data_IF_334501450315
#
_entry.id   IF_334501450315
#
_cell.length_a   1.000
_cell.length_b   1.000
_cell.length_c   1.000
_cell.angle_alpha   90.00
_cell.angle_beta   90.00
_cell.angle_gamma   90.00
#
_symmetry.space_group_name_H-M   'P 1'
#
loop_
_entity.id
_entity.type
_entity.pdbx_description
1 polymer ?
#
# COMPACT_ATOMS: atom_id res chain seq x y z
N UNK A 1 23.05 -5.89 -16.28
CA UNK A 1 22.34 -4.96 -17.01
C UNK A 1 23.06 -3.71 -16.50
N UNK A 2 22.52 -2.63 -17.39
CA UNK A 2 23.06 -1.44 -17.72
C UNK A 2 22.83 -0.74 -16.31
N UNK A 3 24.06 -0.83 -15.47
CA UNK A 3 24.19 0.36 -13.78
C UNK A 3 22.92 1.64 -14.28
N UNK A 4 23.36 2.27 -14.91
CA UNK A 4 21.82 3.63 -15.37
C UNK A 4 20.20 3.19 -14.95
N UNK A 5 20.13 1.60 -15.89
CA UNK A 5 18.72 1.43 -15.53
C UNK A 5 18.29 0.71 -14.58
N UNK A 6 19.33 0.17 -13.89
CA UNK A 6 18.67 -0.43 -12.67
C UNK A 6 18.10 0.83 -11.52
N UNK A 7 19.34 2.32 -11.35
CA UNK A 7 19.26 3.47 -10.87
C UNK A 7 18.40 3.69 -11.34
N UNK A 8 17.59 3.83 -12.21
CA UNK A 8 16.05 4.51 -12.75
C UNK A 8 14.69 4.25 -12.29
N UNK A 9 15.21 2.19 -12.57
CA UNK A 9 14.09 1.28 -11.94
C UNK A 9 14.00 1.33 -10.49
N UNK A 10 14.78 1.26 -9.33
CA UNK A 10 14.85 1.08 -8.23
C UNK A 10 14.54 2.86 -7.94
N UNK A 11 14.84 3.59 -8.18
CA UNK A 11 13.79 5.38 -8.29
C UNK A 11 12.60 5.38 -8.61
N UNK A 12 12.50 5.01 -9.60
CA UNK A 12 10.76 4.73 -10.00
C UNK A 12 10.20 3.99 -8.76
N UNK A 13 10.46 2.92 -8.72
CA UNK A 13 10.25 1.71 -7.62
C UNK A 13 9.48 2.53 -6.49
N UNK A 14 10.85 3.01 -5.89
CA UNK A 14 10.69 4.10 -4.55
C UNK A 14 9.63 5.28 -4.63
N UNK A 15 9.44 6.08 -5.79
CA UNK A 15 8.91 7.12 -5.68
C UNK A 15 7.03 6.80 -6.14
N UNK A 16 7.08 5.18 -6.84
CA UNK A 16 5.73 4.71 -6.96
C UNK A 16 5.33 3.93 -5.84
N UNK A 17 6.06 3.41 -4.98
CA UNK A 17 5.39 2.79 -3.95
C UNK A 17 4.91 3.83 -2.44
N UNK A 18 5.81 4.87 -2.58
CA UNK A 18 5.64 6.04 -1.69
C UNK A 18 4.17 6.57 -2.03
N UNK A 19 3.83 7.10 -3.26
CA UNK A 19 2.69 7.54 -4.13
C UNK A 19 1.60 6.63 -3.83
N UNK A 20 1.94 5.21 -3.97
CA UNK A 20 0.75 4.35 -3.83
C UNK A 20 0.71 3.56 -2.17
N UNK A 21 1.32 4.38 -1.37
CA UNK A 21 1.24 3.56 0.14
C UNK A 21 0.30 5.56 0.51
N UNK A 22 0.93 6.67 -0.12
CA UNK A 22 0.64 7.23 0.46
C UNK A 22 -1.54 7.56 -0.04
N UNK A 23 -1.07 6.96 -1.37
CA UNK A 23 -2.68 7.00 -1.91
C UNK A 23 -3.72 6.50 -1.60
N UNK A 24 -3.38 4.64 -0.52
CA UNK A 24 -3.72 4.18 0.59
C UNK A 24 -3.87 4.99 1.48
N UNK A 25 -3.72 5.89 2.05
CA UNK A 25 -3.97 6.15 3.38
C UNK A 25 -4.65 7.32 3.64
N UNK A 26 -4.17 7.84 2.32
CA UNK A 26 -5.15 9.49 2.14
C UNK A 26 -6.61 9.40 0.87
N UNK A 27 -6.62 8.66 -0.35
CA UNK A 27 -7.11 8.32 -1.05
C UNK A 27 -8.78 8.77 -0.57
N UNK A 28 -9.00 7.95 0.07
CA UNK A 28 -10.36 7.86 0.73
C UNK A 28 -11.52 9.55 1.08
N UNK A 29 -10.56 10.73 1.70
CA UNK A 29 -10.61 11.45 1.85
C UNK A 29 -11.36 12.58 0.90
N UNK A 30 -10.87 12.64 -0.33
CA UNK A 30 -11.21 13.51 -1.26
C UNK A 30 -12.35 12.29 -2.45
N UNK A 31 -13.58 13.44 -2.35
CA UNK A 31 -14.20 12.79 -3.27
C UNK A 31 -14.24 11.90 -4.71
N UNK A 32 -13.85 12.62 -5.43
CA UNK A 32 -13.00 12.41 -6.48
C UNK A 32 -12.47 11.15 -6.72
N UNK A 33 -11.47 10.90 -5.71
CA UNK A 33 -10.41 9.81 -5.70
C UNK A 33 -11.13 8.51 -5.29
N UNK A 34 -11.78 8.70 -4.50
CA UNK A 34 -12.65 7.35 -3.39
C UNK A 34 -13.14 6.36 -4.35
N UNK A 35 -13.59 6.44 -5.65
CA UNK A 35 -13.82 5.54 -6.59
C UNK A 35 -12.54 4.27 -6.83
N UNK A 36 -11.48 4.98 -7.49
CA UNK A 36 -9.79 4.95 -7.53
C UNK A 36 -9.49 4.11 -6.59
N UNK A 37 -9.97 5.42 -5.12
CA UNK A 37 -8.94 4.54 -3.69
C UNK A 37 -9.96 3.26 -3.68
N UNK A 38 -11.08 2.69 -3.82
CA UNK A 38 -11.72 1.63 -3.67
C UNK A 38 -10.90 0.65 -4.02
N UNK A 39 -10.94 0.59 -5.68
CA UNK A 39 -9.81 -0.51 -6.54
C UNK A 39 -8.57 -0.91 -5.76
N UNK A 40 -7.69 0.10 -5.54
CA UNK A 40 -6.62 0.75 -4.99
C UNK A 40 -6.35 -0.27 -3.72
N UNK A 41 -6.83 0.18 -3.25
CA UNK A 41 -6.97 -0.40 -1.21
C UNK A 41 -7.30 -2.05 -1.42
N UNK A 42 -8.32 -2.82 -2.86
CA UNK A 42 -9.02 -3.67 -2.65
C UNK A 42 -7.89 -4.19 -3.20
N UNK A 43 -7.02 -3.77 -4.15
CA UNK A 43 -5.75 -4.74 -4.71
C UNK A 43 -5.04 -5.01 -3.70
N UNK A 44 -4.37 -3.92 -2.87
CA UNK A 44 -3.56 -4.13 -1.97
C UNK A 44 -3.91 -5.23 -0.93
N UNK A 45 -5.26 -4.95 -0.61
CA UNK A 45 -6.03 -5.79 0.27
C UNK A 45 -5.77 -7.20 -0.10
N UNK A 46 -5.83 -7.24 -1.11
CA UNK A 46 -5.85 -8.86 -2.12
C UNK A 46 -4.41 -9.41 -2.05
N UNK A 47 -3.42 -8.42 -2.03
CA UNK A 47 -1.32 -8.75 -2.11
C UNK A 47 -1.28 -9.56 -0.53
N UNK A 48 -2.05 -8.33 0.55
CA UNK A 48 -1.96 -8.81 1.48
C UNK A 48 -2.04 -9.86 2.25
N UNK A 49 -3.44 -10.40 2.19
CA UNK A 49 -4.58 -11.17 2.84
C UNK A 49 -4.34 -12.69 1.94
N UNK A 50 -3.80 -12.48 0.71
CA UNK A 50 -4.24 -13.46 0.00
C UNK A 50 -3.11 -14.15 -0.17
N UNK A 51 -1.99 -13.61 -1.12
CA UNK A 51 -0.60 -14.00 -1.24
C UNK A 51 0.45 -14.09 -0.62
N UNK A 52 0.42 -13.10 0.08
CA UNK A 52 1.64 -13.39 1.75
C UNK A 52 0.91 -14.70 2.21
N UNK A 53 -0.22 -15.38 2.49
CA UNK A 53 -0.73 -16.03 3.56
C UNK A 53 -0.57 -17.56 2.69
N UNK A 54 -1.00 -17.17 1.02
CA UNK A 54 -1.28 -18.76 0.65
C UNK A 54 0.60 -18.84 -0.09
N UNK A 55 1.41 -18.16 0.07
CA UNK A 55 2.64 -18.71 -0.54
C UNK A 55 3.96 -18.32 0.20
N UNK A 56 3.87 -17.08 1.21
CA UNK A 56 5.14 -16.84 1.98
C UNK A 56 4.55 -17.37 3.47
N UNK A 57 3.32 -17.07 4.08
CA UNK A 57 3.45 -17.57 5.13
C UNK A 57 2.86 -16.61 6.36
N UNK A 58 3.49 -14.96 5.33
CA UNK A 58 3.17 -14.23 6.27
C UNK A 58 1.92 -12.75 5.67
N UNK A 59 1.37 -12.34 7.01
CA UNK A 59 0.50 -11.28 6.73
C UNK A 59 1.07 -10.14 6.25
N UNK A 60 0.66 -9.55 5.26
CA UNK A 60 1.09 -7.75 4.76
C UNK A 60 2.17 -7.64 3.34
N UNK A 61 2.30 -8.95 2.95
CA UNK A 61 3.06 -9.35 1.85
C UNK A 61 3.26 -8.58 0.84
N UNK A 62 3.73 -7.79 0.09
CA UNK A 62 3.25 -7.14 -1.17
C UNK A 62 4.31 -7.34 -2.30
N UNK A 63 3.67 -7.80 -3.20
CA UNK A 63 4.90 -8.29 -4.82
C UNK A 63 5.85 -7.06 -4.84
N UNK A 64 5.23 -6.02 -4.83
CA UNK A 64 5.96 -4.66 -5.33
C UNK A 64 7.18 -4.86 -4.46
N UNK A 65 7.18 -5.08 -3.01
CA UNK A 65 8.15 -4.82 -2.21
C UNK A 65 9.11 -5.48 -2.84
N UNK A 66 8.69 -7.02 -3.25
CA UNK A 66 9.91 -7.77 -3.48
C UNK A 66 10.50 -7.84 -4.68
N UNK A 67 9.94 -7.10 -5.62
CA UNK A 67 10.22 -6.70 -6.84
C UNK A 67 11.25 -5.83 -7.10
N UNK A 68 10.78 -4.86 -5.70
CA UNK A 68 11.67 -3.29 -5.68
C UNK A 68 13.05 -4.43 -5.07
N UNK A 69 13.29 -5.25 -4.29
CA UNK A 69 13.88 -5.80 -3.68
C UNK A 69 15.09 -6.73 -4.16
N UNK A 70 14.56 -7.14 -5.16
CA UNK A 70 15.40 -7.63 -6.68
C UNK A 70 16.16 -6.89 -7.19
N UNK A 71 15.04 -5.94 -7.70
CA UNK A 71 16.46 -4.57 -8.38
C UNK A 71 17.76 -3.80 -7.77
N UNK A 72 17.36 -3.67 -6.04
CA UNK A 72 18.23 -3.34 -5.14
C UNK A 72 19.34 -4.22 -4.41
N UNK A 73 18.99 -5.26 -4.47
CA UNK A 73 20.20 -6.79 -4.65
C UNK A 73 20.80 -6.68 -6.08
N UNK A 74 19.93 -6.81 -7.01
CA UNK A 74 20.74 -6.39 -7.91
C UNK A 74 21.88 -5.26 -8.02
N UNK A 75 21.56 -4.13 -7.57
CA UNK A 75 22.65 -3.24 -7.15
C UNK A 75 23.47 -2.94 -6.25
N UNK A 76 23.46 -4.52 -5.64
CA UNK A 76 24.47 -4.94 -4.11
C UNK A 76 24.18 -4.46 -3.33
N UNK A 77 23.32 -4.05 -2.34
CA UNK A 77 22.17 -3.62 -1.33
C UNK A 77 22.25 -4.79 -0.70
N UNK A 78 22.54 -5.39 0.14
CA UNK A 78 21.96 -6.51 0.94
C UNK A 78 21.38 -6.15 2.74
N UNK A 79 21.29 -6.95 3.38
CA UNK A 79 20.70 -6.83 4.65
C UNK A 79 18.97 -6.10 4.26
N UNK A 80 18.16 -5.74 3.55
CA UNK A 80 16.81 -5.21 3.14
C UNK A 80 15.72 -5.74 4.26
N UNK A 81 15.50 -4.86 5.02
CA UNK A 81 13.79 -4.84 6.01
C UNK A 81 13.18 -5.59 5.34
N UNK A 82 12.17 -6.32 5.51
CA UNK A 82 11.24 -6.81 5.40
C UNK A 82 9.69 -5.90 4.74
N UNK A 83 9.48 -5.04 5.10
CA UNK A 83 8.89 -3.73 4.88
C UNK A 83 9.13 -2.20 4.39
N UNK A 84 8.71 -2.00 3.40
CA UNK A 84 9.20 -0.85 2.93
C UNK A 84 9.29 0.31 3.62
N UNK A 85 8.19 0.35 4.15
CA UNK A 85 8.06 1.20 5.50
C UNK A 85 9.47 1.48 6.16
N UNK A 86 9.68 -0.15 6.88
CA UNK A 86 11.34 -0.08 7.96
C UNK A 86 12.38 0.51 6.93
N UNK A 87 12.55 0.06 5.48
CA UNK A 87 13.02 0.40 4.70
C UNK A 87 13.68 2.20 4.83
N UNK A 88 12.56 2.85 4.34
CA UNK A 88 11.99 4.25 4.14
C UNK A 88 12.51 5.24 5.16
N UNK A 89 12.45 4.42 6.97
CA UNK A 89 12.71 4.83 8.22
C UNK A 89 14.33 4.70 8.59
N UNK A 90 14.57 3.57 7.94
CA UNK A 90 16.07 3.50 8.01
C UNK A 90 16.84 4.40 7.02
N UNK A 91 16.23 4.60 6.04
CA UNK A 91 17.01 5.86 4.73
C UNK A 91 16.87 7.56 5.79
N UNK A 92 15.84 7.52 6.64
CA UNK A 92 15.70 8.73 7.35
C UNK A 92 16.50 8.87 8.76
N UNK A 93 17.16 7.60 9.16
CA UNK A 93 17.53 7.95 9.89
C UNK A 93 16.91 7.37 11.65
N UNK A 94 15.84 6.69 11.25
CA UNK A 94 15.07 6.21 11.91
C UNK A 94 15.21 4.77 12.03
N UNK A 95 15.13 4.09 13.23
CA UNK A 95 15.69 2.89 13.24
C UNK A 95 14.56 1.90 14.29
N UNK A 96 13.19 1.83 14.37
CA UNK A 96 12.94 0.98 14.73
C UNK A 96 12.54 -0.26 14.78
N UNK A 97 12.00 -0.41 16.09
CA UNK A 97 11.70 -2.38 15.70
C UNK A 97 10.98 -2.91 14.69
N UNK A 98 11.38 -3.79 14.12
CA UNK A 98 10.85 -4.13 12.34
C UNK A 98 8.86 -4.46 12.83
N UNK A 99 9.00 -5.50 14.09
CA UNK A 99 7.59 -6.06 14.40
C UNK A 99 6.64 -4.72 14.93
N UNK A 100 7.24 -3.50 14.99
CA UNK A 100 6.24 -2.58 15.61
C UNK A 100 5.57 -1.71 14.15
N UNK A 101 7.44 -1.44 13.49
CA UNK A 101 6.42 -1.19 12.02
C UNK A 101 5.51 -1.59 11.90
N UNK A 102 5.57 -3.28 11.50
CA UNK A 102 4.61 -4.21 10.85
C UNK A 102 3.21 -4.09 11.40
N UNK A 103 3.26 -4.14 12.71
CA UNK A 103 2.00 -3.91 13.34
C UNK A 103 1.06 -2.69 13.18
N UNK A 104 2.36 -1.49 13.15
CA UNK A 104 1.39 0.02 13.17
C UNK A 104 1.08 0.08 11.83
N UNK A 105 1.68 -0.30 10.63
CA UNK A 105 1.25 -0.16 8.95
C UNK A 105 0.16 -1.33 9.25
N UNK A 106 0.31 -2.60 9.74
CA UNK A 106 -1.36 -3.26 9.53
C UNK A 106 -2.75 -2.59 10.80
N UNK A 107 -2.53 -1.82 11.48
CA UNK A 107 -3.53 -1.58 12.08
C UNK A 107 -3.92 -0.01 11.46
N UNK A 108 -2.82 0.80 10.70
CA UNK A 108 -3.22 1.60 9.90
C UNK A 108 -4.17 1.16 8.83
N UNK A 109 -3.87 0.45 8.38
CA UNK A 109 -4.37 -0.36 6.84
C UNK A 109 -5.59 -0.87 6.99
N UNK A 110 -6.08 -1.38 7.93
CA UNK A 110 -7.13 -2.11 9.01
C UNK A 110 -8.13 -0.67 9.18
N UNK A 111 -7.68 0.24 9.55
CA UNK A 111 -8.84 1.97 9.76
C UNK A 111 -8.74 2.33 8.53
N UNK A 112 -7.81 2.00 7.46
CA UNK A 112 -8.12 2.68 5.88
C UNK A 112 -9.51 1.78 5.72
N UNK A 113 -8.96 0.98 5.48
CA UNK A 113 -10.67 -0.33 4.85
C UNK A 113 -11.75 0.25 5.50
N UNK A 114 -11.53 0.31 7.07
CA UNK A 114 -13.10 0.66 7.86
C UNK A 114 -13.28 1.52 7.06
N UNK A 115 -12.69 2.48 7.21
CA UNK A 115 -12.92 4.35 7.02
C UNK A 115 -13.83 4.20 4.95
N UNK A 116 -12.92 3.47 4.37
CA UNK A 116 -13.35 3.19 2.86
C UNK A 116 -14.62 2.28 3.32
N UNK A 117 -15.16 1.49 3.81
CA UNK A 117 -16.06 0.69 4.11
C UNK A 117 -17.21 1.64 4.48
N UNK A 118 -17.06 2.34 5.28
CA UNK A 118 -17.69 3.56 5.93
C UNK A 118 -18.49 5.01 5.37
N UNK A 119 -17.54 5.25 4.55
CA UNK A 119 -17.60 6.04 3.67
C UNK A 119 -18.15 5.47 2.62
N UNK A 120 -17.89 4.31 1.62
CA UNK A 120 -18.64 3.65 0.66
C UNK A 120 -20.37 2.82 1.47
N UNK A 121 -20.60 2.93 2.49
CA UNK A 121 -21.77 2.13 3.03
C UNK A 121 -22.42 3.80 3.02
N UNK A 122 -21.83 5.10 3.52
CA UNK A 122 -22.47 6.14 4.15
C UNK A 122 -23.07 7.02 2.50
N UNK A 123 -22.20 6.74 1.44
CA UNK A 123 -22.52 7.97 -0.17
C UNK A 123 -23.69 6.86 -0.55
N UNK A 124 -23.63 5.26 -0.31
CA UNK A 124 -24.92 4.14 -0.91
C UNK A 124 -26.00 4.72 -0.11
N UNK A 125 -26.43 4.97 1.41
CA UNK A 125 -27.70 5.50 1.94
C UNK A 125 -27.95 6.96 1.68
N UNK A 126 -27.35 7.50 0.65
CA UNK A 126 -27.44 8.81 0.24
C UNK A 126 -27.91 9.06 -1.16
N UNK A 127 -27.65 7.14 -1.72
CA UNK A 127 -28.57 7.41 -3.24
C UNK A 127 -29.84 6.80 -2.41
N UNK A 128 -30.42 5.69 -2.03
CA UNK A 128 -31.60 5.12 -1.81
C UNK A 128 -32.41 6.22 -1.05
N UNK A 129 -31.98 7.01 -0.78
CA UNK A 129 -32.41 8.44 0.22
C UNK A 129 -33.09 9.13 -0.67
N UNK A 130 -32.61 9.67 -1.92
CA UNK A 130 -33.16 10.20 -2.79
C UNK A 130 -33.76 9.57 -3.44
N UNK A 131 -35.23 10.42 -3.41
CA UNK A 131 -36.77 10.48 -4.20
C UNK A 131 -36.58 9.63 -5.51
N UNK A 132 -36.74 8.46 -5.88
CA UNK A 132 -36.97 8.12 -7.03
C UNK A 132 -37.84 9.32 -8.15
N UNK A 133 -36.97 9.94 -9.01
CA UNK A 133 -37.33 11.44 -9.96
C UNK A 133 -37.65 10.28 -10.76
N UNK A 134 -39.60 9.69 -11.00
CA UNK A 134 -40.92 9.08 -11.50
C UNK A 134 -40.08 9.85 -13.17
N UNK A 135 -39.89 8.69 -13.07
CA UNK A 135 -39.86 8.75 -14.98
C UNK A 135 -41.24 8.54 -15.60
#
# INVERSE_FOLDING_TARGET
MAPFLLMLLDTGFTVFHLLLTGFNVLGWILPRTRRAHRWCVGITAGCWLTIGPLFYGTLGYCPLTDWHWQIKEARGQIALPHSFVTYVLNQIGIFPPPALVDQVVGYVFAAVIAATLFVWWRDGRRIDGLPAVRQ
#
